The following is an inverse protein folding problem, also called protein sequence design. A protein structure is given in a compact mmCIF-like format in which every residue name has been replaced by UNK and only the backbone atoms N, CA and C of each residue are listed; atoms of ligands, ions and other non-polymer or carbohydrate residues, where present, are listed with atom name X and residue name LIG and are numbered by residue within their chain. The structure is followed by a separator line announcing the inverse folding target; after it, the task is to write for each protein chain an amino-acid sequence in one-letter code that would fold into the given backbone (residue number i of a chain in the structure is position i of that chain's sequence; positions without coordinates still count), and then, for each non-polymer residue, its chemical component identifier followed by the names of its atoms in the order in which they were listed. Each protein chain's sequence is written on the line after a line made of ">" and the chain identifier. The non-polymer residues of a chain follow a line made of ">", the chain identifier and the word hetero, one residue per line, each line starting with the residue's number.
data_IF_305290707763
#
_entry.id   IF_305290707763
#
_cell.length_a   1.000
_cell.length_b   1.000
_cell.length_c   1.000
_cell.angle_alpha   90.00
_cell.angle_beta   90.00
_cell.angle_gamma   90.00
#
_symmetry.space_group_name_H-M   'P 1'
#
loop_
_entity.id
_entity.type
_entity.pdbx_description
1 polymer ?
#
# COMPACT_ATOMS: atom_id res chain seq x y z
N UNK A 1 16.31 9.69 -0.16
CA UNK A 1 15.29 9.09 -0.79
C UNK A 1 15.76 7.57 -0.98
N UNK A 2 16.78 7.39 -1.18
CA UNK A 2 17.21 6.18 -1.70
C UNK A 2 17.28 4.98 -1.06
N UNK A 3 17.92 5.50 0.03
CA UNK A 3 18.22 4.62 1.27
C UNK A 3 16.91 4.45 2.01
N UNK A 4 16.03 5.13 2.31
CA UNK A 4 14.78 5.40 2.98
C UNK A 4 14.06 4.27 2.04
N UNK A 5 14.04 4.23 0.61
CA UNK A 5 13.34 3.60 -0.04
C UNK A 5 13.86 2.22 0.23
N UNK A 6 14.78 1.94 0.29
CA UNK A 6 14.66 0.05 0.22
C UNK A 6 14.98 -0.33 1.46
N UNK A 7 15.10 0.32 2.49
CA UNK A 7 14.85 -0.09 3.86
C UNK A 7 13.41 -0.37 4.14
N UNK A 8 12.47 0.69 3.29
CA UNK A 8 11.06 0.40 3.56
C UNK A 8 10.50 -0.72 2.69
N UNK A 9 10.89 -0.63 1.85
CA UNK A 9 10.98 -2.11 0.58
C UNK A 9 11.37 -3.24 1.46
N UNK A 10 12.38 -3.78 1.82
CA UNK A 10 12.57 -4.68 2.28
C UNK A 10 11.39 -4.80 3.81
N UNK A 11 11.48 -4.20 4.56
CA UNK A 11 11.05 -4.47 5.59
C UNK A 11 9.49 -4.59 5.34
N UNK A 12 9.03 -3.38 3.83
CA UNK A 12 7.51 -4.07 3.34
C UNK A 12 7.24 -5.48 3.32
N UNK A 13 8.36 -5.87 2.49
CA UNK A 13 8.21 -6.99 1.48
C UNK A 13 8.35 -8.15 2.70
N UNK A 14 9.16 -8.01 3.77
CA UNK A 14 8.97 -9.18 4.84
C UNK A 14 7.91 -9.20 5.58
N UNK A 15 7.26 -8.35 6.12
CA UNK A 15 5.89 -7.66 6.63
C UNK A 15 4.64 -8.83 5.66
N UNK A 16 4.36 -8.57 4.17
CA UNK A 16 3.74 -8.95 3.45
C UNK A 16 3.78 -10.26 3.22
N UNK A 17 4.80 -10.89 3.24
CA UNK A 17 5.64 -12.31 2.79
C UNK A 17 5.67 -13.08 3.96
N UNK A 18 6.26 -12.41 5.23
CA UNK A 18 6.44 -13.53 6.20
C UNK A 18 5.41 -13.12 7.71
N UNK A 19 4.13 -12.81 7.41
CA UNK A 19 3.46 -12.02 8.49
C UNK A 19 3.26 -13.44 9.72
N UNK A 20 3.19 -14.34 8.84
CA UNK A 20 2.90 -15.41 10.77
C UNK A 20 4.22 -15.64 11.01
N UNK A 21 5.22 -15.87 10.50
CA UNK A 21 6.45 -16.02 11.23
C UNK A 21 7.01 -15.00 11.99
N UNK A 22 6.18 -13.37 11.38
CA UNK A 22 7.27 -12.57 12.44
C UNK A 22 6.01 -12.45 13.49
N UNK A 23 4.82 -12.53 13.33
CA UNK A 23 3.28 -12.15 14.39
C UNK A 23 3.16 -13.58 15.54
N UNK A 24 4.17 -14.47 14.88
CA UNK A 24 4.44 -15.61 15.97
C UNK A 24 6.22 -15.31 17.16
N UNK A 25 6.81 -14.70 16.49
CA UNK A 25 7.98 -13.86 16.95
C UNK A 25 7.20 -12.83 17.82
N UNK A 26 6.85 -11.90 17.22
CA UNK A 26 6.62 -10.43 18.08
C UNK A 26 5.34 -11.05 19.09
N UNK A 27 4.50 -11.46 19.09
CA UNK A 27 2.90 -11.19 19.59
C UNK A 27 2.53 -13.07 19.94
N UNK A 28 3.20 -13.81 19.79
CA UNK A 28 2.83 -15.43 19.94
C UNK A 28 1.67 -15.86 19.54
N UNK A 29 1.03 -15.33 18.22
CA UNK A 29 0.48 -15.37 17.19
C UNK A 29 0.22 -15.75 15.88
N UNK A 30 0.48 -16.89 15.52
CA UNK A 30 0.51 -17.21 13.98
C UNK A 30 -0.45 -17.09 13.26
N UNK A 31 -1.62 -16.38 13.71
CA UNK A 31 -2.63 -16.19 12.65
C UNK A 31 -3.80 -15.09 13.37
N UNK A 32 -5.04 -15.41 12.23
CA UNK A 32 -5.72 -14.27 12.95
C UNK A 32 -5.44 -12.82 12.87
N UNK A 33 -5.58 -11.74 14.14
CA UNK A 33 -5.81 -10.11 13.69
C UNK A 33 -4.20 -9.76 13.47
N UNK A 34 -3.50 -10.23 14.51
CA UNK A 34 -2.07 -10.21 14.15
C UNK A 34 -1.44 -10.02 12.93
N UNK A 35 -1.35 -11.13 12.19
CA UNK A 35 -0.82 -11.08 10.92
C UNK A 35 -1.69 -10.32 9.67
N UNK A 36 -3.12 -10.27 10.26
CA UNK A 36 -3.53 -8.98 9.00
C UNK A 36 -3.05 -7.41 9.58
N UNK A 37 -2.65 -7.35 10.43
CA UNK A 37 -1.99 -5.95 10.90
C UNK A 37 -0.44 -5.85 10.05
N UNK A 38 0.12 -6.78 10.54
CA UNK A 38 1.39 -6.72 9.76
C UNK A 38 1.24 -7.18 8.03
N UNK A 39 0.52 -7.36 7.81
CA UNK A 39 0.09 -7.31 5.87
C UNK A 39 -0.18 -5.97 5.56
N UNK A 40 -1.10 -5.50 6.46
CA UNK A 40 -1.20 -3.98 6.24
C UNK A 40 -0.62 -3.05 6.39
N UNK A 41 0.59 -3.09 7.69
CA UNK A 41 1.75 -2.71 7.91
C UNK A 41 2.61 -2.86 6.88
N UNK A 42 2.85 -3.80 6.14
CA UNK A 42 4.14 -4.34 5.23
C UNK A 42 3.39 -3.43 3.92
N UNK A 43 2.14 -3.53 3.76
CA UNK A 43 1.56 -2.46 2.20
C UNK A 43 1.91 -1.49 2.32
N UNK A 44 1.68 -0.39 3.90
CA UNK A 44 2.06 0.74 4.07
C UNK A 44 3.47 1.41 3.83
N UNK A 45 4.43 -0.11 3.91
CA UNK A 45 6.03 0.15 4.05
C UNK A 45 6.32 -0.29 2.89
N UNK A 46 5.87 -0.65 1.88
CA UNK A 46 6.12 -0.78 0.22
C UNK A 46 5.22 0.25 -0.45
N UNK A 47 4.14 1.22 0.31
CA UNK A 47 3.85 2.24 -0.24
C UNK A 47 4.81 3.40 -0.33
N UNK A 48 5.06 3.40 0.99
CA UNK A 48 6.59 4.92 1.28
C UNK A 48 7.88 4.24 0.60
N UNK A 49 7.93 2.71 0.30
CA UNK A 49 9.60 2.67 -0.45
C UNK A 49 9.43 3.33 -1.41
N UNK A 50 8.25 2.86 -2.51
CA UNK A 50 7.26 3.85 -3.72
C UNK A 50 7.78 4.84 -4.14
N UNK A 51 6.84 5.38 -3.04
CA UNK A 51 7.05 7.15 -2.86
C UNK A 51 8.36 7.72 -2.84
N UNK A 52 9.07 7.65 -1.97
CA UNK A 52 10.76 7.49 -2.14
C UNK A 52 11.53 7.53 -3.08
N UNK A 53 11.28 5.54 -3.93
CA UNK A 53 12.31 5.75 -4.90
C UNK A 53 11.67 6.70 -5.96
N UNK A 54 10.01 6.68 -6.08
CA UNK A 54 10.10 7.44 -7.57
C UNK A 54 10.01 8.56 -7.18
N UNK A 55 9.89 9.66 -6.03
CA UNK A 55 10.50 10.98 -5.45
C UNK A 55 11.48 11.13 -5.59
N UNK A 56 12.82 9.91 -5.76
CA UNK A 56 14.58 10.41 -5.39
C UNK A 56 14.80 11.24 -6.31
N UNK A 57 14.31 11.43 -7.59
CA UNK A 57 14.82 12.52 -8.67
C UNK A 57 14.22 14.13 -8.64
N UNK A 58 13.00 14.39 -7.81
CA UNK A 58 12.39 15.13 -8.15
C UNK A 58 13.06 16.24 -6.45
N UNK A 59 12.62 17.52 -7.07
CA UNK A 59 13.17 18.28 -6.19
C UNK A 59 11.71 18.52 -5.04
N UNK A 60 12.21 18.85 -3.84
CA UNK A 60 11.81 18.14 -2.44
C UNK A 60 10.76 19.67 -2.03
N UNK A 61 9.67 19.48 -2.41
CA UNK A 61 9.07 20.36 -2.45
C UNK A 61 8.15 20.76 -4.05
N UNK A 62 8.26 19.62 -4.96
CA UNK A 62 7.61 20.01 -6.14
C UNK A 62 6.64 18.86 -6.31
N UNK A 63 5.68 19.08 -7.18
CA UNK A 63 4.54 18.00 -7.63
C UNK A 63 5.02 17.02 -7.27
N UNK A 64 4.19 16.17 -6.44
CA UNK A 64 4.86 14.69 -6.09
C UNK A 64 3.40 13.97 -6.29
N UNK A 65 2.77 13.98 -7.21
CA UNK A 65 1.32 13.52 -7.61
C UNK A 65 1.41 12.46 -7.77
N UNK A 66 2.66 11.65 -8.86
CA UNK A 66 2.39 10.74 -9.16
C UNK A 66 2.90 9.03 -8.60
N UNK A 67 4.35 9.98 -7.54
CA UNK A 67 5.04 9.47 -6.29
C UNK A 67 3.66 8.65 -5.70
N UNK A 68 2.88 9.77 -4.92
CA UNK A 68 2.15 9.68 -4.06
C UNK A 68 0.53 8.66 -4.50
N UNK A 69 0.30 9.19 -6.02
CA UNK A 69 -0.88 8.15 -6.50
C UNK A 69 -0.23 6.52 -6.71
N UNK A 70 1.12 6.37 -7.16
CA UNK A 70 1.58 5.33 -7.01
C UNK A 70 1.55 4.35 -5.22
N UNK A 71 2.12 5.06 -4.41
CA UNK A 71 2.23 5.13 -3.27
C UNK A 71 0.66 4.03 -2.57
N UNK A 72 -0.11 5.42 -2.51
CA UNK A 72 -1.71 4.98 -2.33
C UNK A 72 -2.15 3.84 -2.84
N UNK A 73 -2.34 3.73 -4.32
CA UNK A 73 -2.24 2.81 -5.09
C UNK A 73 -1.79 1.07 -4.42
N UNK A 74 -0.38 1.28 -4.27
CA UNK A 74 0.22 -0.35 -3.70
C UNK A 74 -0.09 -0.81 -2.31
N UNK A 75 -0.49 0.61 -0.90
CA UNK A 75 -0.77 0.46 -0.14
C UNK A 75 -2.43 -0.19 0.03
N UNK A 76 -3.28 0.42 -0.88
CA UNK A 76 -4.81 0.16 -0.82
C UNK A 76 -4.77 -1.50 -1.74
N UNK A 77 -4.42 -1.62 -2.66
CA UNK A 77 -4.58 -2.92 -3.40
C UNK A 77 -3.76 -4.22 -2.72
N UNK A 78 -2.52 -4.38 -2.01
CA UNK A 78 -2.06 -4.61 -1.43
C UNK A 78 -2.54 -5.40 0.04
N UNK A 79 -3.25 -4.45 0.47
CA UNK A 79 -4.31 -4.42 1.47
C UNK A 79 -5.32 -4.98 1.36
N UNK A 80 -6.01 -4.68 0.16
CA UNK A 80 -7.10 -5.12 -0.38
C UNK A 80 -7.26 -6.75 0.30
N UNK A 81 -5.58 -7.46 -1.27
CA UNK A 81 -5.57 -8.86 -0.52
C UNK A 81 -5.60 -9.49 0.46
N UNK A 82 -5.12 -8.43 1.67
CA UNK A 82 -5.09 -9.07 2.93
C UNK A 82 -6.38 -9.31 3.30
N UNK A 83 -7.02 -8.10 3.22
CA UNK A 83 -8.23 -8.12 3.93
C UNK A 83 -9.56 -8.97 3.43
N UNK A 84 -9.30 -9.76 1.99
CA UNK A 84 -10.10 -10.49 1.31
C UNK A 84 -9.77 -11.83 1.70
N UNK A 85 -8.53 -12.16 2.40
CA UNK A 85 -8.53 -13.29 2.55
C UNK A 85 -8.76 -13.78 4.28
N UNK A 86 -8.65 -12.31 5.21
CA UNK A 86 -9.84 -12.02 6.18
C UNK A 86 -11.00 -12.86 6.33
N UNK A 87 -11.32 -11.56 5.51
CA UNK A 87 -13.12 -11.28 5.19
C UNK A 87 -13.82 -12.75 4.67
N UNK A 88 -12.90 -13.53 4.20
CA UNK A 88 -13.08 -15.18 4.03
C UNK A 88 -13.25 -16.03 4.26
N UNK A 89 -12.42 -16.12 6.15
CA UNK A 89 -12.27 -16.65 7.12
C UNK A 89 -12.69 -16.51 7.97
N UNK A 90 -13.06 -15.01 8.19
CA UNK A 90 -13.68 -14.22 9.70
C UNK A 90 -14.52 -13.89 9.62
N UNK A 91 -15.64 -12.41 10.41
CA UNK A 91 -16.39 -12.04 10.42
C UNK A 91 -17.31 -11.09 9.41
N UNK A 92 -18.44 -11.03 9.01
CA UNK A 92 -18.94 -10.30 7.87
C UNK A 92 -18.40 -8.92 8.39
N UNK A 93 -18.63 -7.95 9.28
CA UNK A 93 -17.34 -6.80 9.19
C UNK A 93 -16.16 -6.25 8.45
N UNK A 94 -15.66 -7.13 8.04
CA UNK A 94 -14.59 -6.81 7.25
C UNK A 94 -14.86 -6.61 5.43
N UNK A 95 -15.86 -7.71 5.37
CA UNK A 95 -15.93 -7.03 3.80
C UNK A 95 -16.69 -5.73 3.86
N UNK A 96 -17.23 -4.72 4.59
CA UNK A 96 -17.24 -3.51 3.87
C UNK A 96 -15.98 -2.92 4.41
N UNK A 97 -14.89 -3.26 5.24
CA UNK A 97 -13.56 -2.27 4.73
C UNK A 97 -12.78 -2.81 3.65
N UNK A 98 -13.15 -4.44 3.18
CA UNK A 98 -12.80 -4.70 2.33
C UNK A 98 -13.28 -3.95 0.61
N UNK A 99 -14.62 -3.98 0.98
CA UNK A 99 -15.24 -2.52 0.00
C UNK A 99 -14.17 -1.61 -0.16
N UNK A 100 -13.94 -0.52 0.68
CA UNK A 100 -13.86 0.33 0.33
C UNK A 100 -12.18 0.41 0.12
N UNK A 101 -11.66 -0.39 0.33
CA UNK A 101 -10.16 -0.63 0.19
C UNK A 101 -9.89 -0.77 -1.25
N UNK A 102 -11.14 -2.01 -1.63
CA UNK A 102 -11.04 -2.10 -3.01
C UNK A 102 -11.20 -1.01 -4.02
N UNK A 103 -12.52 -0.69 -3.63
CA UNK A 103 -12.82 1.03 -4.41
C UNK A 103 -11.18 2.25 -4.48
N UNK A 104 -10.72 2.29 -3.12
CA UNK A 104 -9.79 2.72 -3.16
C UNK A 104 -8.52 2.63 -4.06
N UNK A 105 -8.24 1.50 -4.14
CA UNK A 105 -7.25 0.64 -5.23
C UNK A 105 -6.94 0.92 -6.79
N UNK A 106 -8.50 1.04 -6.86
CA UNK A 106 -8.88 1.11 -8.28
C UNK A 106 -8.81 2.36 -8.53
N UNK A 107 -9.48 3.42 -7.75
CA UNK A 107 -9.90 4.64 -7.68
C UNK A 107 -7.99 5.27 -8.18
N UNK A 108 -7.20 5.01 -7.16
CA UNK A 108 -5.54 5.36 -7.17
C UNK A 108 -4.82 4.63 -8.63
N UNK A 109 -5.31 3.26 -8.67
CA UNK A 109 -4.83 2.42 -10.13
C UNK A 109 -5.31 3.21 -11.21
N UNK A 110 -6.44 4.15 -11.63
CA UNK A 110 -7.02 4.92 -12.01
C UNK A 110 -6.26 6.14 -12.29
N UNK A 111 -6.32 6.90 -11.29
CA UNK A 111 -5.87 7.98 -11.03
C UNK A 111 -4.18 7.78 -11.47
N UNK A 112 -3.18 6.98 -10.88
CA UNK A 112 -1.94 6.35 -12.04
C UNK A 112 -1.65 6.31 -13.26
N UNK A 113 -2.82 5.20 -13.51
CA UNK A 113 -2.80 5.01 -15.24
C UNK A 113 -3.15 6.22 -16.26
N UNK A 114 -3.94 7.33 -15.54
CA UNK A 114 -4.32 8.43 -16.44
C UNK A 114 -3.52 9.51 -16.13
N UNK A 115 -2.93 9.44 -17.62
CA UNK A 115 -2.16 10.85 -17.97
C UNK A 115 -3.34 12.23 -18.01
N UNK A 116 -2.70 13.06 -17.49
CA UNK A 116 -3.24 14.40 -17.36
C UNK A 116 -3.49 14.88 -18.85
N UNK A 117 -4.61 15.00 -19.40
CA UNK A 117 -4.80 15.91 -20.67
C UNK A 117 -4.54 16.98 -20.67
N UNK A 118 -3.57 17.87 -21.37
CA UNK A 118 -3.68 19.35 -21.07
C UNK A 118 -4.28 19.46 -21.88
N UNK A 119 -5.79 20.22 -20.73
CA UNK A 119 -6.65 20.95 -21.40
C UNK A 119 -5.60 22.58 -21.90
N UNK A 120 -5.60 22.12 -23.61
CA UNK A 120 -5.03 23.39 -24.16
C UNK A 120 -5.27 24.62 -23.45
N UNK A 121 -4.86 25.75 -23.09
CA UNK A 121 -5.11 26.76 -22.89
C UNK A 121 -6.30 27.52 -24.03
N UNK A 122 -7.21 28.04 -23.31
CA UNK A 122 -7.88 28.67 -23.66
C UNK A 122 -7.35 30.53 -23.62
N UNK A 123 -7.12 30.88 -24.82
CA UNK A 123 -6.49 32.38 -25.09
C UNK A 123 -7.19 33.15 -24.09
#
# INVERSE_FOLDING_TARGET
>A
MVFSAVLMGIVGISLSFLPQELAEVIFNQSEGWAVLVLQILGAQYVAFGMINWMAKDNLIGGIYSKPVAMGNFLHFAISSLALVKAAAVQHTGYWIVTAIYVILACIFGYVFFTHPTKNASKS
#
